data_IF_041140902007
#
_entry.id   IF_041140902007
#
_cell.length_a   1.000
_cell.length_b   1.000
_cell.length_c   1.000
_cell.angle_alpha   90.00
_cell.angle_beta   90.00
_cell.angle_gamma   90.00
#
_symmetry.space_group_name_H-M   'P 1'
#
loop_
_entity.id
_entity.type
_entity.pdbx_description
1 polymer ?
#
# COMPACT_ATOMS: atom_id res chain seq x y z
N UNK A 1 -14.61 42.76 -56.53
CA UNK A 1 -14.75 42.47 -55.16
C UNK A 1 -13.54 40.88 -55.42
N UNK A 2 -12.52 40.97 -54.61
CA UNK A 2 -11.51 40.33 -54.80
C UNK A 2 -11.38 39.27 -53.41
N UNK A 3 -11.44 37.97 -53.27
CA UNK A 3 -11.45 37.75 -52.01
C UNK A 3 -10.27 36.73 -52.07
N UNK A 4 -9.16 37.37 -50.70
CA UNK A 4 -7.66 36.83 -50.29
C UNK A 4 -7.96 35.59 -49.79
N UNK A 5 -6.86 34.63 -50.39
CA UNK A 5 -7.42 33.40 -49.45
C UNK A 5 -6.15 33.48 -48.54
N UNK A 6 -6.90 32.89 -47.06
CA UNK A 6 -6.28 32.97 -45.87
C UNK A 6 -4.81 31.51 -45.97
N UNK A 7 -3.46 31.72 -45.82
CA UNK A 7 -2.73 31.27 -45.78
C UNK A 7 -2.51 30.72 -44.20
N UNK A 8 -3.52 29.26 -44.14
CA UNK A 8 -3.02 28.14 -42.35
C UNK A 8 -1.32 28.06 -42.33
N UNK A 9 -0.50 28.64 -41.61
CA UNK A 9 0.44 28.23 -41.21
C UNK A 9 0.56 26.86 -40.94
N UNK A 10 0.58 25.62 -41.38
CA UNK A 10 1.08 24.59 -40.84
C UNK A 10 1.91 24.35 -40.57
N UNK A 11 2.12 24.47 -38.82
CA UNK A 11 4.05 23.92 -38.25
C UNK A 11 3.65 22.65 -38.25
N UNK A 12 4.62 22.02 -39.15
CA UNK A 12 5.28 20.40 -39.31
C UNK A 12 6.14 20.43 -38.07
N UNK A 13 5.94 20.01 -36.91
CA UNK A 13 7.08 19.36 -35.97
C UNK A 13 7.30 18.23 -36.51
N UNK A 14 8.82 18.63 -36.88
CA UNK A 14 9.70 17.09 -37.59
C UNK A 14 9.80 16.22 -36.23
N UNK A 15 9.32 14.55 -36.93
CA UNK A 15 9.66 13.72 -35.19
C UNK A 15 11.33 13.51 -34.90
N UNK A 16 11.68 14.08 -35.61
CA UNK A 16 13.31 14.17 -35.10
C UNK A 16 13.13 15.68 -33.74
N UNK A 17 12.31 16.58 -33.58
CA UNK A 17 12.15 17.30 -32.33
C UNK A 17 11.55 16.93 -31.69
N UNK A 18 10.15 16.18 -31.86
CA UNK A 18 9.71 15.55 -31.04
C UNK A 18 10.29 14.27 -29.98
N UNK A 19 11.25 13.36 -30.72
CA UNK A 19 12.13 12.57 -30.37
C UNK A 19 13.24 13.29 -29.10
N UNK A 20 13.86 14.24 -29.85
CA UNK A 20 14.63 14.83 -28.83
C UNK A 20 14.05 16.04 -27.43
N UNK A 21 12.71 16.32 -27.74
CA UNK A 21 11.91 16.41 -26.15
C UNK A 21 11.53 15.05 -25.46
N UNK A 22 11.04 14.08 -25.97
CA UNK A 22 11.02 13.32 -25.02
C UNK A 22 13.04 12.56 -24.51
N UNK A 23 13.13 12.66 -24.98
CA UNK A 23 14.82 12.12 -25.11
C UNK A 23 15.24 12.93 -23.30
N UNK A 24 15.29 14.37 -23.81
CA UNK A 24 15.60 15.30 -22.82
C UNK A 24 14.60 14.85 -21.71
N UNK A 25 13.69 14.87 -21.69
CA UNK A 25 12.45 14.58 -20.83
C UNK A 25 13.36 13.26 -20.03
N UNK A 26 13.41 11.85 -20.59
CA UNK A 26 13.68 10.75 -20.18
C UNK A 26 15.05 11.36 -18.86
N UNK A 27 15.65 12.12 -19.82
CA UNK A 27 17.37 12.23 -19.30
C UNK A 27 16.94 13.36 -18.45
N UNK A 28 16.16 14.45 -18.03
CA UNK A 28 15.71 15.01 -16.96
C UNK A 28 15.11 14.30 -15.59
N UNK A 29 13.99 13.07 -16.00
CA UNK A 29 13.85 12.26 -14.91
C UNK A 29 14.81 11.01 -14.23
N UNK A 30 15.24 10.81 -15.46
CA UNK A 30 16.68 9.98 -14.77
C UNK A 30 17.56 9.98 -13.62
N UNK A 31 18.17 12.20 -13.90
CA UNK A 31 19.06 12.52 -13.04
C UNK A 31 18.11 13.23 -12.30
N UNK A 32 17.49 13.39 -12.24
CA UNK A 32 16.40 13.41 -10.70
C UNK A 32 15.99 12.58 -9.94
N UNK A 33 15.70 11.21 -10.36
CA UNK A 33 15.62 10.51 -9.97
C UNK A 33 17.38 9.50 -9.28
N UNK A 34 18.16 9.80 -10.26
CA UNK A 34 19.47 9.67 -9.56
C UNK A 34 20.16 10.71 -8.14
N UNK A 35 19.31 12.24 -8.17
CA UNK A 35 19.83 12.65 -7.09
C UNK A 35 19.09 12.34 -6.19
N UNK A 36 17.74 11.81 -6.16
CA UNK A 36 16.89 11.26 -5.01
C UNK A 36 17.45 9.94 -4.69
N UNK A 37 17.86 9.03 -5.19
CA UNK A 37 18.61 7.60 -5.04
C UNK A 37 20.04 8.13 -4.32
N UNK A 38 21.07 9.02 -4.21
CA UNK A 38 21.91 9.29 -3.94
C UNK A 38 21.62 9.83 -2.55
N UNK A 39 20.90 10.52 -1.85
CA UNK A 39 21.06 10.71 -0.62
C UNK A 39 19.90 10.54 0.07
N UNK A 40 19.04 9.63 0.11
CA UNK A 40 18.16 8.62 0.98
C UNK A 40 18.85 7.81 2.15
N UNK A 41 18.49 8.18 3.41
CA UNK A 41 19.26 7.27 4.24
C UNK A 41 18.48 6.53 4.85
N UNK A 42 18.88 5.21 5.27
CA UNK A 42 17.39 4.28 6.12
C UNK A 42 17.47 5.24 6.92
N UNK A 43 15.97 4.85 7.69
CA UNK A 43 15.31 5.12 8.92
C UNK A 43 15.87 4.72 10.34
N UNK A 44 16.29 5.95 10.75
CA UNK A 44 16.58 4.99 12.36
C UNK A 44 15.47 4.38 13.06
N UNK A 45 15.60 3.67 13.86
CA UNK A 45 14.77 2.76 14.42
C UNK A 45 14.72 3.93 16.29
N UNK A 46 13.18 4.19 16.45
CA UNK A 46 12.72 4.94 17.28
C UNK A 46 12.18 4.24 18.49
N UNK A 47 10.81 3.70 18.49
CA UNK A 47 10.51 2.56 19.52
C UNK A 47 9.69 1.71 19.42
N UNK A 48 9.77 0.91 19.85
CA UNK A 48 8.85 -0.53 19.63
C UNK A 48 8.18 -0.76 20.80
N UNK A 49 6.32 -1.37 20.63
CA UNK A 49 5.94 -1.80 21.78
C UNK A 49 5.01 -3.37 20.75
N UNK A 50 4.69 -4.42 22.00
CA UNK A 50 3.70 -5.45 21.74
C UNK A 50 4.99 -6.77 22.11
N UNK A 51 4.25 -7.74 22.51
CA UNK A 51 4.46 -9.39 22.73
C UNK A 51 3.61 -10.06 22.32
N UNK A 52 4.24 -11.55 22.38
CA UNK A 52 2.86 -11.98 22.13
C UNK A 52 2.01 -12.58 23.17
N UNK A 53 1.10 -12.60 22.73
CA UNK A 53 -0.19 -12.71 23.77
C UNK A 53 -1.29 -12.08 23.74
N UNK A 54 -2.71 -11.98 24.41
CA UNK A 54 -3.67 -11.64 24.32
C UNK A 54 -4.36 -10.64 24.86
N UNK A 55 -3.32 -9.91 26.22
CA UNK A 55 -3.92 -9.15 26.69
C UNK A 55 -4.01 -7.34 25.91
N UNK A 56 -4.34 -6.82 26.84
CA UNK A 56 -3.93 -4.98 26.00
C UNK A 56 -3.03 -4.39 25.66
N UNK A 57 -2.72 -4.71 24.40
CA UNK A 57 -0.68 -4.03 24.50
C UNK A 57 -0.35 -5.15 23.59
N UNK A 58 -0.75 -6.37 23.91
CA UNK A 58 0.03 -7.46 23.36
C UNK A 58 -0.62 -8.17 22.10
N UNK A 59 0.13 -8.88 20.68
CA UNK A 59 -0.26 -9.50 19.98
C UNK A 59 -0.58 -10.91 19.58
N UNK A 60 -0.75 -11.08 18.79
CA UNK A 60 -0.82 -12.35 18.29
C UNK A 60 -0.89 -12.47 16.68
N UNK A 61 -0.27 -12.67 15.66
CA UNK A 61 -0.28 -12.86 14.24
C UNK A 61 -0.31 -11.40 14.25
N UNK A 62 0.28 -10.75 14.52
CA UNK A 62 -0.62 -8.91 14.01
C UNK A 62 -0.25 -8.70 12.63
N UNK A 63 -1.33 -8.50 11.92
CA UNK A 63 -0.67 -8.24 10.35
C UNK A 63 -1.12 -7.20 9.76
N UNK A 64 -2.46 -6.19 9.92
CA UNK A 64 -2.36 -5.11 8.89
C UNK A 64 -2.17 -3.68 10.24
N UNK A 65 -1.78 -2.37 9.72
CA UNK A 65 -1.42 -0.88 10.50
C UNK A 65 -2.18 0.18 9.45
N UNK A 66 -2.85 1.09 10.18
CA UNK A 66 -2.93 2.40 9.44
C UNK A 66 -2.85 3.32 10.45
N UNK A 67 -2.68 4.72 10.27
CA UNK A 67 -2.68 5.76 10.65
C UNK A 67 -4.30 6.56 10.69
N UNK A 68 -4.15 7.44 11.66
CA UNK A 68 -5.42 8.08 11.28
C UNK A 68 -5.08 10.00 11.37
N UNK A 69 -5.51 10.76 11.01
CA UNK A 69 -5.33 12.11 10.51
C UNK A 69 -4.97 12.46 12.07
N UNK A 70 -5.24 12.30 12.94
CA UNK A 70 -4.79 12.47 14.52
C UNK A 70 -3.02 11.62 14.80
N UNK A 71 -2.64 11.02 14.22
CA UNK A 71 -1.52 10.34 14.12
C UNK A 71 -1.69 8.89 15.52
N UNK A 72 -2.96 8.76 15.76
CA UNK A 72 -3.32 7.29 16.56
C UNK A 72 -3.10 5.96 15.41
N UNK A 73 -2.65 5.12 16.03
CA UNK A 73 -2.20 4.03 15.44
C UNK A 73 -3.33 2.49 15.30
N UNK A 74 -3.64 2.55 14.23
CA UNK A 74 -4.55 1.13 14.64
C UNK A 74 -3.82 0.12 13.84
N UNK A 75 -4.37 -1.18 15.02
CA UNK A 75 -3.26 -2.69 14.61
C UNK A 75 -4.22 -3.91 14.47
N UNK A 76 -4.41 -4.30 13.04
CA UNK A 76 -5.26 -5.78 13.40
C UNK A 76 -3.91 -6.79 13.70
N UNK A 77 -5.05 -6.96 14.84
CA UNK A 77 -4.70 -8.28 15.95
C UNK A 77 -4.92 -9.47 15.58
N UNK A 78 -4.56 -10.04 14.27
CA UNK A 78 -5.77 -11.00 13.37
C UNK A 78 -5.83 -12.48 14.57
N UNK A 79 -4.82 -12.51 14.97
CA UNK A 79 -4.92 -14.18 15.83
C UNK A 79 -5.62 -13.58 16.89
N UNK A 80 -6.02 -12.86 17.20
CA UNK A 80 -6.80 -12.15 18.52
C UNK A 80 -8.13 -12.01 18.16
N UNK A 81 -8.53 -11.52 17.08
CA UNK A 81 -9.85 -11.27 16.31
C UNK A 81 -9.83 -9.78 16.43
N UNK A 82 -9.07 -8.73 16.63
CA UNK A 82 -9.40 -7.78 17.03
C UNK A 82 -8.49 -6.60 16.91
N UNK A 83 -9.28 -5.52 16.82
CA UNK A 83 -8.70 -4.17 16.41
C UNK A 83 -7.72 -3.46 17.70
N UNK A 84 -6.87 -2.93 17.41
CA UNK A 84 -6.22 -2.27 18.77
C UNK A 84 -5.79 -0.89 18.28
N UNK A 85 -6.19 -0.10 19.02
CA UNK A 85 -6.02 1.47 18.81
C UNK A 85 -4.53 1.78 19.94
N UNK A 86 -3.91 2.46 19.75
CA UNK A 86 -2.51 3.28 20.18
C UNK A 86 -2.24 4.68 19.84
N UNK A 87 -1.79 4.92 20.73
CA UNK A 87 -0.88 6.89 20.45
C UNK A 87 0.01 6.73 19.65
N UNK A 88 0.71 7.17 18.82
CA UNK A 88 1.84 7.58 18.18
C UNK A 88 3.42 7.49 19.03
N UNK A 89 2.91 6.97 20.60
CA UNK A 89 4.20 7.03 21.30
C UNK A 89 3.85 5.33 21.52
N UNK A 90 2.76 4.22 20.88
CA UNK A 90 2.45 2.93 21.50
C UNK A 90 1.64 2.87 22.43
N UNK A 91 1.31 4.25 23.32
CA UNK A 91 0.44 3.47 24.43
C UNK A 91 -0.77 3.39 23.90
N UNK A 92 -1.29 2.01 24.69
CA UNK A 92 -2.56 1.60 24.27
C UNK A 92 -3.94 3.01 24.55
N UNK A 93 -5.09 2.56 23.73
CA UNK A 93 -6.07 3.33 24.07
C UNK A 93 -7.43 2.74 24.26
N UNK A 94 -7.59 2.40 22.90
CA UNK A 94 -8.83 1.18 23.23
C UNK A 94 -8.49 -0.31 21.79
N UNK A 95 -9.47 -1.16 22.30
CA UNK A 95 -9.89 -2.52 21.29
C UNK A 95 -11.32 -2.53 21.14
N UNK A 96 -11.48 -3.50 20.37
CA UNK A 96 -12.56 -3.90 19.87
C UNK A 96 -12.49 -5.01 18.80
N UNK A 97 -13.73 -5.94 18.47
CA UNK A 97 -13.83 -6.83 18.21
C UNK A 97 -13.67 -8.54 18.71
N UNK A 98 -13.94 -9.16 18.41
CA UNK A 98 -13.74 -10.65 18.83
C UNK A 98 -14.80 -11.59 17.69
N UNK A 99 -13.60 -12.70 17.95
CA UNK A 99 -14.10 -13.92 17.06
C UNK A 99 -16.29 -13.67 16.48
N UNK A 100 -16.06 -13.91 15.14
CA UNK A 100 -17.37 -13.72 14.69
C UNK A 100 -17.77 -13.51 13.55
N UNK A 101 -18.99 -13.07 12.78
CA UNK A 101 -19.93 -12.91 12.22
C UNK A 101 -20.29 -11.60 12.02
N UNK A 102 -21.35 -11.37 13.31
CA UNK A 102 -21.93 -10.28 13.39
C UNK A 102 -21.21 -8.59 13.70
N UNK A 103 -22.01 -7.50 13.76
CA UNK A 103 -21.50 -6.18 13.50
C UNK A 103 -20.70 -6.32 14.95
N UNK A 104 -19.35 -5.72 14.96
CA UNK A 104 -18.53 -5.66 16.00
C UNK A 104 -17.47 -6.80 16.24
N UNK A 105 -18.10 -8.37 15.49
CA UNK A 105 -16.87 -9.16 15.17
C UNK A 105 -15.65 -8.99 14.24
N UNK A 106 -15.28 -10.03 14.10
CA UNK A 106 -14.06 -9.89 12.99
C UNK A 106 -14.26 -11.52 12.55
N UNK A 107 -13.68 -11.77 11.88
CA UNK A 107 -12.70 -12.91 11.43
C UNK A 107 -11.29 -13.29 10.54
N UNK A 108 -9.77 -13.04 11.46
CA UNK A 108 -9.25 -12.91 10.33
C UNK A 108 -9.12 -11.53 9.78
N UNK A 109 -9.13 -10.47 10.56
CA UNK A 109 -8.80 -9.37 9.95
C UNK A 109 -7.38 -8.73 9.52
N UNK A 110 -7.09 -8.60 8.54
CA UNK A 110 -5.97 -8.53 7.83
C UNK A 110 -5.69 -6.92 7.49
N UNK A 111 -5.33 -5.70 6.53
CA UNK A 111 -5.22 -4.93 6.25
C UNK A 111 -5.95 -4.23 6.42
N UNK A 112 -5.96 -2.98 6.16
CA UNK A 112 -7.08 -2.09 7.46
C UNK A 112 -6.50 -0.31 6.68
N UNK A 113 -7.74 0.16 6.49
CA UNK A 113 -7.15 1.81 6.23
C UNK A 113 -8.17 2.54 6.92
N UNK A 114 -6.85 3.90 7.54
CA UNK A 114 -8.23 5.15 8.65
C UNK A 114 -8.13 5.68 7.21
N UNK A 115 -9.56 6.02 7.00
CA UNK A 115 -9.83 7.40 5.60
C UNK A 115 -10.13 8.60 6.15
N UNK A 116 -10.12 9.55 5.44
CA UNK A 116 -9.96 10.83 5.54
C UNK A 116 -11.55 11.23 5.95
N UNK A 117 -12.72 10.34 5.61
CA UNK A 117 -14.05 10.41 6.35
C UNK A 117 -14.52 10.17 7.73
N UNK A 118 -13.36 9.55 8.31
CA UNK A 118 -13.29 9.34 9.51
C UNK A 118 -13.55 7.47 10.00
N UNK A 119 -13.78 6.91 9.08
CA UNK A 119 -13.84 5.19 9.03
C UNK A 119 -12.80 4.85 8.80
N UNK A 120 -12.76 3.33 9.66
CA UNK A 120 -11.77 2.51 9.67
C UNK A 120 -12.02 1.55 8.99
N UNK A 121 -11.53 1.02 7.85
CA UNK A 121 -12.06 -0.22 6.67
C UNK A 121 -11.10 -1.20 7.10
N UNK A 122 -11.87 -2.35 7.12
CA UNK A 122 -11.00 -3.47 7.76
C UNK A 122 -11.29 -4.64 7.13
N UNK A 123 -10.50 -5.43 6.15
CA UNK A 123 -10.69 -6.33 5.72
C UNK A 123 -10.61 -7.76 6.08
N UNK A 124 -11.78 -8.20 6.03
CA UNK A 124 -12.38 -9.29 7.06
C UNK A 124 -12.24 -10.99 5.82
N UNK A 125 -10.50 -11.51 5.95
CA UNK A 125 -10.16 -12.48 4.88
C UNK A 125 -11.38 -13.57 5.05
N UNK A 126 -11.23 -13.86 6.07
CA UNK A 126 -12.69 -15.33 6.83
C UNK A 126 -13.85 -15.09 6.51
N UNK A 127 -14.61 -13.87 6.83
CA UNK A 127 -16.00 -13.53 6.49
C UNK A 127 -16.09 -13.13 4.83
N UNK A 128 -15.50 -12.65 4.12
CA UNK A 128 -15.14 -12.34 2.59
C UNK A 128 -15.89 -10.59 2.57
N UNK A 129 -15.23 -10.11 3.38
CA UNK A 129 -16.42 -8.62 3.34
C UNK A 129 -15.03 -7.74 3.90
N UNK A 130 -15.48 -6.44 3.98
CA UNK A 130 -15.16 -5.39 4.38
C UNK A 130 -16.00 -4.78 5.56
N UNK A 131 -15.92 -4.73 6.83
CA UNK A 131 -16.11 -4.38 7.51
C UNK A 131 -15.91 -2.85 7.99
N UNK A 132 -16.73 -1.87 8.49
CA UNK A 132 -16.42 -0.72 8.50
C UNK A 132 -16.85 -0.11 9.72
N UNK A 133 -15.90 0.68 10.23
CA UNK A 133 -15.85 0.86 11.67
C UNK A 133 -15.55 2.85 11.82
N UNK A 134 -16.48 3.05 13.26
CA UNK A 134 -16.03 5.00 13.05
C UNK A 134 -14.55 4.64 14.46
N UNK A 135 -13.95 5.56 14.62
CA UNK A 135 -12.59 5.72 15.36
C UNK A 135 -12.92 4.91 17.03
N UNK A 136 -14.10 5.10 17.37
CA UNK A 136 -14.54 4.99 18.72
C UNK A 136 -14.47 2.79 18.45
N UNK A 137 -14.51 1.81 16.90
CA UNK A 137 -14.82 0.94 16.63
C UNK A 137 -15.96 -0.07 16.88
N UNK A 138 -17.40 1.57 16.40
CA UNK A 138 -18.77 1.04 16.13
C UNK A 138 -18.37 0.68 15.07
N UNK A 139 -19.19 -0.62 14.26
CA UNK A 139 -19.52 -1.19 13.27
C UNK A 139 -20.71 -0.41 12.60
N UNK A 140 -20.23 0.55 11.43
CA UNK A 140 -20.90 1.32 10.21
C UNK A 140 -21.73 0.50 9.28
N UNK A 141 -20.88 -0.44 9.09
CA UNK A 141 -21.67 -0.94 7.49
C UNK A 141 -20.80 -2.44 7.21
N UNK A 142 -21.04 -3.28 6.21
CA UNK A 142 -20.38 -4.10 5.30
C UNK A 142 -20.54 -3.89 4.19
N UNK A 143 -19.62 -4.28 3.16
CA UNK A 143 -19.08 -4.01 2.03
C UNK A 143 -18.69 -5.81 1.28
N UNK A 144 -19.51 -5.91 0.29
CA UNK A 144 -19.24 -7.28 -0.47
C UNK A 144 -20.08 -8.59 0.22
N UNK A 145 -19.50 -9.41 0.00
CA UNK A 145 -20.57 -10.79 0.44
C UNK A 145 -19.06 -11.79 -0.51
N UNK A 146 -19.55 -13.22 0.27
CA UNK A 146 -18.59 -14.13 -0.37
C UNK A 146 -19.07 -14.08 -1.48
N UNK A 147 -18.00 -14.74 -2.54
CA UNK A 147 -18.55 -15.16 -4.03
C UNK A 147 -17.31 -14.51 -5.31
N UNK A 148 -17.43 -15.13 -6.64
CA UNK A 148 -16.73 -14.49 -7.42
C UNK A 148 -17.18 -13.34 -8.53
N UNK A 149 -18.67 -13.08 -8.00
CA UNK A 149 -19.33 -12.00 -8.46
C UNK A 149 -18.86 -10.50 -8.55
N UNK A 150 -19.90 -9.49 -8.83
CA UNK A 150 -19.25 -8.03 -8.96
C UNK A 150 -20.02 -7.57 -7.36
N UNK A 151 -19.11 -7.35 -7.23
CA UNK A 151 -19.15 -6.47 -5.44
C UNK A 151 -19.39 -7.95 -4.43
N UNK A 152 -18.75 -9.21 -4.83
CA UNK A 152 -18.78 -10.53 -4.01
C UNK A 152 -16.95 -9.92 -3.57
N UNK A 153 -16.50 -11.16 -2.52
CA UNK A 153 -15.26 -11.45 -2.68
C UNK A 153 -15.07 -12.73 -2.14
N UNK A 154 -13.62 -13.29 -1.97
CA UNK A 154 -12.61 -14.79 -1.60
C UNK A 154 -11.53 -14.04 -1.04
N UNK A 155 -11.16 -13.90 0.16
CA UNK A 155 -10.26 -13.74 0.99
C UNK A 155 -9.98 -12.47 1.02
N UNK A 156 -10.53 -11.12 1.25
CA UNK A 156 -10.30 -9.98 0.91
C UNK A 156 -8.98 -9.88 1.53
N UNK A 157 -7.74 -9.35 0.88
CA UNK A 157 -6.46 -9.32 1.49
C UNK A 157 -6.40 -7.51 2.10
N UNK A 158 -6.38 -6.74 1.64
CA UNK A 158 -6.35 -5.36 1.54
C UNK A 158 -7.60 -4.33 1.19
N UNK A 159 -7.44 -3.04 1.63
CA UNK A 159 -8.70 -1.96 1.37
C UNK A 159 -7.64 -0.74 1.42
N UNK A 160 -7.64 0.05 0.16
CA UNK A 160 -7.69 1.58 0.23
C UNK A 160 -9.25 2.44 -0.20
N UNK A 161 -8.76 3.99 0.87
CA UNK A 161 -10.12 4.67 0.22
C UNK A 161 -9.16 6.18 -0.98
N UNK A 162 -10.03 6.59 -2.22
CA UNK A 162 -9.45 7.36 -2.36
C UNK A 162 -10.07 8.85 -1.99
N UNK A 163 -9.42 10.30 -2.27
CA UNK A 163 -10.19 11.20 -2.41
C UNK A 163 -11.41 11.62 -2.05
N UNK A 164 -12.26 10.71 -3.34
CA UNK A 164 -13.67 10.81 -4.27
C UNK A 164 -14.29 10.14 -3.08
N UNK A 165 -13.60 8.92 -2.32
CA UNK A 165 -14.22 8.14 -1.36
C UNK A 165 -14.79 6.80 -1.95
N UNK A 166 -13.89 6.64 -2.87
CA UNK A 166 -14.04 5.09 -3.89
C UNK A 166 -13.14 4.15 -3.19
N UNK A 167 -13.27 2.82 -2.60
CA UNK A 167 -13.11 2.11 -2.05
C UNK A 167 -12.54 0.92 -2.62
N UNK A 168 -10.86 0.34 -3.24
CA UNK A 168 -10.40 -0.22 -3.48
C UNK A 168 -10.17 -1.57 -2.72
N UNK A 169 -10.59 -2.67 -3.25
CA UNK A 169 -9.89 -4.09 -2.28
C UNK A 169 -9.52 -4.71 -3.25
N UNK A 170 -8.16 -5.36 -2.37
CA UNK A 170 -7.69 -6.14 -3.19
C UNK A 170 -8.54 -8.01 -3.10
N UNK A 171 -8.65 -8.35 -4.20
CA UNK A 171 -9.88 -9.51 -3.60
C UNK A 171 -8.66 -10.93 -3.98
N UNK A 172 -8.04 -11.28 -2.93
CA UNK A 172 -6.76 -12.41 -3.16
C UNK A 172 -7.21 -13.40 -4.03
N UNK A 173 -8.09 -14.20 -3.76
CA UNK A 173 -8.32 -15.53 -4.30
C UNK A 173 -9.35 -15.17 -5.93
N UNK A 174 -9.32 -14.50 -5.86
CA UNK A 174 -10.22 -13.40 -7.21
C UNK A 174 -9.08 -13.35 -8.58
N UNK A 175 -8.01 -13.29 -7.85
CA UNK A 175 -6.96 -12.12 -8.62
C UNK A 175 -7.40 -11.09 -9.57
N UNK A 176 -8.23 -10.43 -8.20
CA UNK A 176 -8.65 -8.91 -9.20
C UNK A 176 -8.64 -7.79 -7.64
N UNK A 177 -8.83 -6.56 -8.20
CA UNK A 177 -9.26 -5.72 -7.21
C UNK A 177 -10.60 -5.28 -7.83
N UNK A 178 -11.25 -4.82 -6.45
CA UNK A 178 -12.71 -4.65 -6.83
C UNK A 178 -13.02 -3.41 -5.89
N UNK A 179 -13.28 -2.63 -7.15
CA UNK A 179 -13.71 -1.08 -6.67
C UNK A 179 -15.49 -1.16 -6.40
N UNK A 180 -15.42 -0.03 -5.46
CA UNK A 180 -16.59 0.41 -4.84
C UNK A 180 -16.23 2.30 -5.39
N UNK A 181 -17.92 2.77 -5.15
CA UNK A 181 -18.26 3.98 -5.32
C UNK A 181 -18.66 4.00 -3.37
N UNK A 182 -18.42 5.66 -3.38
CA UNK A 182 -18.72 5.82 -1.77
C UNK A 182 -20.21 5.66 -1.57
N UNK A 183 -21.29 5.73 -1.80
CA UNK A 183 -22.07 4.68 -1.43
C UNK A 183 -22.49 3.23 -1.54
N UNK A 184 -21.08 2.50 -1.97
CA UNK A 184 -20.81 1.30 -1.27
C UNK A 184 -21.12 -0.03 -2.72
N UNK A 185 -21.95 0.96 -4.17
CA UNK A 185 -22.10 0.71 -4.81
C UNK A 185 -20.67 -0.15 -5.62
N UNK A 186 -20.73 -1.41 -6.51
CA UNK A 186 -19.79 -2.29 -6.90
C UNK A 186 -19.15 -1.66 -8.37
N UNK A 187 -18.62 -1.30 -8.50
CA UNK A 187 -17.91 -0.83 -9.66
C UNK A 187 -16.81 -1.66 -10.62
N UNK A 188 -16.47 -1.52 -11.85
CA UNK A 188 -16.20 -2.31 -12.70
C UNK A 188 -14.92 -2.91 -12.05
N UNK A 189 -14.46 -4.39 -12.03
CA UNK A 189 -12.85 -4.75 -11.43
C UNK A 189 -12.04 -4.71 -12.19
N UNK A 190 -10.67 -4.74 -11.48
CA UNK A 190 -9.75 -4.27 -12.16
C UNK A 190 -8.99 -5.87 -12.31
N UNK A 191 -8.41 -5.92 -13.43
CA UNK A 191 -7.38 -6.99 -13.51
C UNK A 191 -8.46 -8.58 -13.35
N UNK A 192 -7.14 -9.30 -13.40
CA UNK A 192 -8.03 -10.77 -13.41
C UNK A 192 -6.45 -11.93 -13.60
N UNK A 193 -6.65 -12.93 -13.11
CA UNK A 193 -5.72 -14.13 -13.15
C UNK A 193 -4.57 -13.94 -14.31
N UNK A 194 -3.27 -13.62 -13.64
CA UNK A 194 -2.25 -13.92 -14.67
C UNK A 194 -0.89 -13.27 -14.27
N UNK A 195 -0.24 -13.40 -14.40
CA UNK A 195 1.84 -13.43 -14.09
C UNK A 195 2.38 -12.38 -15.41
N UNK A 196 2.16 -12.70 -16.81
CA UNK A 196 3.02 -11.88 -17.49
C UNK A 196 2.70 -10.39 -18.22
N UNK A 197 1.52 -9.85 -18.22
CA UNK A 197 0.97 -8.72 -18.68
C UNK A 197 0.84 -7.83 -17.62
N UNK A 198 0.93 -6.15 -17.94
CA UNK A 198 0.33 -5.44 -16.91
C UNK A 198 -1.13 -5.83 -16.75
N UNK A 199 -1.49 -5.29 -15.87
CA UNK A 199 -3.11 -5.71 -15.31
C UNK A 199 -3.72 -6.47 -14.58
N UNK A 200 -2.66 -8.24 -14.96
CA UNK A 200 -3.34 -9.21 -14.69
C UNK A 200 -2.46 -9.40 -13.11
N UNK A 201 -3.58 -10.26 -12.33
CA UNK A 201 -2.86 -10.38 -11.26
C UNK A 201 -2.50 -11.87 -10.67
N UNK A 202 -1.88 -12.59 -9.38
CA UNK A 202 -1.61 -13.55 -8.98
C UNK A 202 -1.75 -12.99 -7.41
N UNK A 203 -2.54 -13.89 -6.72
CA UNK A 203 -2.94 -13.03 -5.05
C UNK A 203 -2.54 -12.05 -5.04
N UNK A 204 -3.09 -10.93 -5.54
CA UNK A 204 -3.05 -9.48 -5.16
C UNK A 204 -3.30 -9.35 -3.85
N UNK A 205 -2.56 -8.92 -2.68
CA UNK A 205 -2.88 -8.82 -1.02
C UNK A 205 -3.12 -7.63 -0.46
N UNK A 206 -2.70 -6.54 -1.50
CA UNK A 206 -2.71 -5.13 -0.61
C UNK A 206 -2.83 -4.25 -1.74
N UNK A 207 -3.47 -3.10 -1.61
CA UNK A 207 -4.00 -1.99 -2.37
C UNK A 207 -3.41 -0.81 -1.79
N UNK A 208 -3.04 0.64 -2.01
CA UNK A 208 -2.76 1.82 -1.66
C UNK A 208 -2.69 2.32 -2.78
N UNK A 209 -2.81 4.13 -2.39
CA UNK A 209 -3.57 5.49 -2.88
C UNK A 209 -2.88 6.45 -3.06
N UNK A 210 -2.19 6.63 -4.36
CA UNK A 210 -0.81 7.86 -3.86
C UNK A 210 -1.80 8.93 -4.06
N UNK A 211 -1.03 10.23 -4.05
CA UNK A 211 -1.28 11.18 -3.83
C UNK A 211 -1.84 12.30 -4.72
N UNK A 212 -1.89 11.23 -6.05
CA UNK A 212 -1.91 11.69 -7.42
C UNK A 212 -3.43 10.88 -7.97
N UNK A 213 -4.33 10.12 -6.51
CA UNK A 213 -5.23 9.63 -6.54
C UNK A 213 -4.95 8.00 -7.91
N UNK A 214 -3.70 8.01 -8.09
CA UNK A 214 -2.97 6.60 -8.77
C UNK A 214 -3.10 5.26 -7.69
N UNK A 215 -3.45 4.29 -8.25
CA UNK A 215 -4.31 2.56 -7.77
C UNK A 215 -2.37 1.88 -7.57
N UNK A 216 -1.99 1.04 -6.57
CA UNK A 216 -1.19 0.68 -6.48
C UNK A 216 -1.48 -0.57 -6.32
N UNK A 217 -1.14 -1.86 -5.96
CA UNK A 217 -1.01 -2.90 -6.19
C UNK A 217 0.05 -4.09 -5.78
N UNK A 218 -0.40 -4.43 -4.67
CA UNK A 218 1.08 -5.47 -4.21
C UNK A 218 0.69 -7.02 -5.30
N UNK A 219 0.98 -7.19 -6.03
CA UNK A 219 0.57 -8.41 -6.46
C UNK A 219 1.85 -9.57 -5.98
N UNK A 220 1.20 -9.91 -5.33
CA UNK A 220 2.28 -10.91 -3.94
C UNK A 220 2.93 -11.76 -4.79
N UNK A 221 1.92 -12.99 -5.38
CA UNK A 221 2.64 -14.30 -5.81
C UNK A 221 3.58 -14.43 -7.28
N UNK A 222 2.89 -12.32 -7.93
CA UNK A 222 3.98 -11.95 -9.05
C UNK A 222 5.32 -10.85 -8.60
N UNK A 223 5.39 -11.32 -7.25
CA UNK A 223 6.28 -10.55 -6.69
C UNK A 223 6.81 -9.18 -7.43
N UNK A 224 5.81 -8.39 -7.51
CA UNK A 224 5.86 -7.48 -8.04
C UNK A 224 4.67 -5.90 -8.04
N UNK A 225 5.31 -5.05 -8.02
CA UNK A 225 4.23 -4.01 -7.51
C UNK A 225 3.96 -3.40 -8.85
N UNK A 226 2.08 -3.19 -9.18
CA UNK A 226 1.53 -2.49 -10.10
C UNK A 226 0.87 -1.33 -9.75
N UNK A 227 1.69 0.00 -10.89
CA UNK A 227 0.89 1.30 -10.90
C UNK A 227 -0.35 1.26 -11.51
N UNK A 228 -1.62 1.80 -11.54
CA UNK A 228 -2.76 2.29 -11.81
C UNK A 228 -3.18 3.29 -12.35
N UNK A 229 -3.95 4.55 -13.04
CA UNK A 229 -4.25 5.59 -13.12
C UNK A 229 -5.89 5.54 -12.39
N UNK A 230 -5.96 6.87 -11.66
CA UNK A 230 -7.12 6.92 -11.35
C UNK A 230 -8.62 6.11 -12.03
N UNK A 231 -8.37 6.35 -13.41
CA UNK A 231 -9.51 5.32 -13.65
C UNK A 231 -9.19 3.84 -14.14
N UNK A 232 -8.27 3.31 -13.47
CA UNK A 232 -8.35 1.85 -13.24
C UNK A 232 -7.25 1.61 -14.79
N UNK A 233 -6.70 2.13 -15.40
CA UNK A 233 -5.75 1.72 -16.15
C UNK A 233 -4.19 1.78 -15.89
N UNK A 234 -4.12 0.19 -16.18
CA UNK A 234 -2.31 -0.37 -16.16
C UNK A 234 -1.12 1.08 -16.56
N UNK A 235 -0.62 1.47 -15.48
CA UNK A 235 0.30 2.56 -16.17
C UNK A 235 1.81 1.70 -16.07
N UNK A 236 2.38 1.15 -15.04
CA UNK A 236 3.48 0.70 -14.94
C UNK A 236 3.47 -0.51 -14.06
N UNK A 237 5.14 -1.33 -13.80
CA UNK A 237 5.20 -2.42 -13.14
C UNK A 237 6.76 -2.74 -13.00
N UNK A 238 6.62 -2.74 -10.88
CA UNK A 238 8.34 -3.32 -10.92
C UNK A 238 8.21 -4.22 -10.07
N UNK A 239 9.18 -4.81 -9.45
CA UNK A 239 9.63 -5.90 -9.19
C UNK A 239 10.46 -7.26 -9.90
N UNK A 240 11.66 -7.39 -9.27
CA UNK A 240 12.36 -8.45 -10.40
C UNK A 240 13.25 -7.83 -11.42
N UNK A 241 13.95 -8.44 -12.41
CA UNK A 241 14.31 -7.91 -13.68
C UNK A 241 13.55 -7.25 -14.27
N UNK A 242 13.13 -5.81 -14.69
CA UNK A 242 12.11 -5.16 -15.56
C UNK A 242 10.91 -5.70 -15.25
N UNK A 243 10.75 -5.40 -14.60
CA UNK A 243 9.16 -5.84 -13.39
C UNK A 243 8.16 -7.38 -14.12
N UNK A 244 9.42 -8.48 -13.96
CA UNK A 244 9.24 -9.59 -14.83
C UNK A 244 8.76 -10.30 -13.40
N UNK A 245 8.78 -10.05 -12.11
CA UNK A 245 8.52 -10.73 -10.81
C UNK A 245 8.96 -11.73 -10.24
N UNK A 246 10.32 -12.17 -10.97
CA UNK A 246 10.95 -13.15 -10.57
C UNK A 246 11.73 -12.81 -9.06
N UNK A 247 11.34 -13.50 -8.75
CA UNK A 247 11.75 -13.94 -7.49
C UNK A 247 13.58 -13.16 -6.76
N UNK A 248 13.36 -12.19 -6.25
CA UNK A 248 15.18 -12.41 -6.03
C UNK A 248 14.98 -11.90 -4.31
N UNK A 249 16.11 -11.59 -3.95
CA UNK A 249 16.54 -10.48 -2.70
C UNK A 249 17.49 -9.55 -3.41
N UNK A 250 17.90 -9.19 -4.41
CA UNK A 250 18.49 -8.11 -4.63
C UNK A 250 17.07 -6.78 -4.51
N UNK A 251 17.86 -5.62 -4.44
CA UNK A 251 17.55 -4.21 -3.83
C UNK A 251 16.81 -4.49 -5.78
N UNK A 252 14.80 -4.07 -5.53
CA UNK A 252 14.55 -3.75 -6.16
C UNK A 252 13.66 -5.21 -7.29
N UNK A 253 13.60 -6.15 -5.95
CA UNK A 253 13.42 -7.25 -6.26
C UNK A 253 12.39 -8.07 -5.05
N UNK A 254 11.68 -8.51 -5.17
CA UNK A 254 10.99 -9.00 -4.12
C UNK A 254 10.24 -10.86 -3.95
N UNK A 255 10.60 -10.97 -2.36
CA UNK A 255 9.99 -12.27 -2.25
C UNK A 255 8.92 -12.18 -1.47
N UNK A 256 7.83 -12.29 -2.29
CA UNK A 256 6.22 -11.59 -1.81
C UNK A 256 6.06 -10.37 -1.23
N UNK A 257 5.88 -9.65 -1.87
CA UNK A 257 5.01 -8.40 -1.79
C UNK A 257 3.78 -8.13 -0.61
N UNK A 258 3.79 -8.37 0.43
CA UNK A 258 2.57 -8.37 1.49
C UNK A 258 2.11 -7.24 1.56
N UNK A 259 2.32 -6.25 1.40
CA UNK A 259 1.73 -4.54 1.46
C UNK A 259 2.08 -3.84 0.70
N UNK A 260 1.56 -2.44 0.61
CA UNK A 260 1.87 -1.19 0.02
C UNK A 260 1.69 0.20 0.68
N UNK A 261 2.10 1.06 0.72
CA UNK A 261 1.94 2.34 1.49
C UNK A 261 2.27 3.31 0.52
N UNK A 262 1.14 4.30 0.24
CA UNK A 262 2.19 5.51 -0.27
C UNK A 262 2.39 6.91 0.62
N UNK A 263 3.22 7.31 0.62
CA UNK A 263 3.29 8.99 1.54
C UNK A 263 3.04 9.81 0.54
N UNK A 264 2.70 11.13 1.61
CA UNK A 264 2.23 12.19 0.87
C UNK A 264 3.22 13.04 0.17
N UNK A 265 4.60 12.61 0.11
CA UNK A 265 5.52 12.38 -1.15
C UNK A 265 5.39 11.81 -2.30
N UNK A 266 4.87 10.78 -2.62
CA UNK A 266 4.45 9.96 -3.42
C UNK A 266 5.22 8.40 -3.49
N UNK A 267 5.88 8.66 -2.47
CA UNK A 267 7.24 7.48 -2.04
C UNK A 267 6.48 6.36 -2.02
N UNK A 268 7.15 5.18 -2.01
CA UNK A 268 5.71 4.00 -2.10
C UNK A 268 6.84 2.89 -1.33
N UNK A 269 6.45 2.37 -0.20
CA UNK A 269 6.59 1.70 0.70
C UNK A 269 6.51 -0.07 0.19
N UNK A 270 7.13 -1.08 0.44
CA UNK A 270 6.24 -2.25 0.51
C UNK A 270 7.38 -2.73 1.41
N UNK A 271 6.32 -3.59 2.33
CA UNK A 271 6.78 -5.11 2.75
C UNK A 271 7.44 -6.19 1.94
N UNK A 272 8.41 -6.52 1.84
CA UNK A 272 9.58 -7.60 1.02
C UNK A 272 9.34 -8.63 2.42
N UNK A 273 8.37 -9.75 2.83
CA UNK A 273 7.99 -10.73 3.63
C UNK A 273 8.70 -11.19 3.88
N UNK A 274 9.16 -12.59 2.87
CA UNK A 274 10.58 -13.15 2.54
C UNK A 274 12.03 -12.75 3.24
N UNK A 275 12.05 -11.69 2.64
CA UNK A 275 13.39 -11.04 2.62
C UNK A 275 13.83 -10.54 3.68
N UNK A 276 12.65 -9.95 4.49
CA UNK A 276 12.83 -9.47 6.13
C UNK A 276 13.07 -7.79 6.02
N UNK A 277 12.38 -7.11 5.38
CA UNK A 277 12.78 -5.87 4.69
C UNK A 277 11.54 -4.99 4.89
N UNK A 278 12.50 -3.63 4.67
CA UNK A 278 11.04 -2.89 3.85
C UNK A 278 11.94 -1.97 2.99
N UNK A 279 11.44 -1.90 1.21
CA UNK A 279 12.11 -1.14 0.22
C UNK A 279 11.04 -0.26 0.00
N UNK A 280 11.51 0.96 -0.41
CA UNK A 280 11.42 2.50 -0.87
C UNK A 280 11.52 2.88 -2.21
N UNK A 281 10.57 2.86 -2.67
CA UNK A 281 10.72 3.28 -4.45
C UNK A 281 9.99 5.05 -4.64
N UNK A 282 10.25 5.57 -5.95
CA UNK A 282 9.27 6.51 -6.02
C UNK A 282 7.96 5.84 -6.95
N UNK A 283 7.32 6.80 -7.34
CA UNK A 283 5.69 6.41 -7.53
C UNK A 283 5.67 5.87 -8.81
N UNK A 284 6.95 5.83 -9.71
CA UNK A 284 6.99 5.44 -10.89
C UNK A 284 8.02 3.95 -10.45
N UNK A 285 8.38 3.55 -9.09
CA UNK A 285 9.02 2.17 -9.32
C UNK A 285 10.61 2.48 -9.17
N UNK A 286 11.28 3.43 -9.15
CA UNK A 286 12.91 4.03 -8.90
C UNK A 286 13.11 3.27 -7.59
N UNK A 287 13.95 2.41 -7.35
CA UNK A 287 14.43 2.10 -6.11
C UNK A 287 14.85 2.84 -5.65
N UNK A 288 14.76 3.47 -3.89
CA UNK A 288 15.15 4.72 -3.36
C UNK A 288 16.39 3.84 -2.10
N UNK A 289 15.79 3.15 -1.63
CA UNK A 289 16.01 2.94 -0.26
C UNK A 289 16.04 1.18 0.53
N UNK A 290 16.19 0.74 0.88
CA UNK A 290 15.86 -0.36 2.22
C UNK A 290 16.15 -0.44 3.32
N UNK A 291 15.67 -1.10 4.44
CA UNK A 291 15.90 -1.17 5.42
C UNK A 291 15.31 -2.24 6.18
N UNK A 292 15.77 -3.05 7.51
CA UNK A 292 15.47 -4.05 8.07
C UNK A 292 16.41 -5.29 7.57
N UNK A 293 16.98 -6.15 8.38
CA UNK A 293 17.33 -7.77 8.36
C UNK A 293 16.34 -8.36 8.75
N UNK A 294 17.28 -9.63 8.58
CA UNK A 294 16.45 -11.09 9.64
C UNK A 294 16.56 -10.76 10.66
N UNK A 295 16.07 -11.00 11.88
CA UNK A 295 15.94 -10.82 13.41
C UNK A 295 15.00 -10.27 14.37
N UNK A 296 15.25 -9.79 15.28
CA UNK A 296 14.61 -9.56 16.46
C UNK A 296 14.73 -8.33 17.44
N UNK A 297 16.34 -7.88 17.19
CA UNK A 297 16.53 -6.81 17.96
C UNK A 297 16.01 -5.67 16.96
N UNK A 298 15.85 -4.49 17.74
CA UNK A 298 15.49 -3.30 17.36
C UNK A 298 16.36 -2.82 15.56
N UNK A 299 15.32 -2.61 14.85
CA UNK A 299 15.11 -2.25 13.74
C UNK A 299 15.90 -3.61 12.37
N UNK A 300 15.68 -4.91 13.21
CA UNK A 300 15.51 -6.18 12.52
C UNK A 300 14.21 -6.75 12.45
N UNK A 301 13.20 -7.19 11.33
CA UNK A 301 12.58 -8.03 11.35
C UNK A 301 12.21 -9.59 11.17
N UNK A 302 11.32 -10.05 11.70
CA UNK A 302 10.94 -11.27 11.03
C UNK A 302 9.73 -11.60 10.28
N UNK A 303 9.80 -11.17 9.31
CA UNK A 303 8.78 -11.25 8.07
C UNK A 303 7.68 -10.28 8.51
N UNK A 304 7.95 -9.11 8.37
CA UNK A 304 6.96 -7.59 8.68
C UNK A 304 5.78 -7.93 6.87
N UNK A 305 4.68 -7.75 7.76
CA UNK A 305 3.28 -7.52 6.82
C UNK A 305 2.91 -6.82 6.47
N UNK A 306 2.76 -5.32 7.08
CA UNK A 306 2.37 -4.24 6.84
C UNK A 306 2.83 -2.97 7.13
N UNK A 307 3.09 -1.96 6.70
CA UNK A 307 3.23 -0.41 7.38
C UNK A 307 2.84 0.34 6.98
N UNK A 308 2.83 1.79 7.78
CA UNK A 308 2.12 2.85 7.48
C UNK A 308 3.17 4.31 7.87
N UNK A 309 2.65 5.41 7.44
CA UNK A 309 3.38 6.73 7.62
C UNK A 309 2.49 7.61 8.25
N UNK A 310 2.87 8.07 8.95
CA UNK A 310 2.07 9.69 10.17
C UNK A 310 2.15 11.20 9.61
N UNK A 311 1.67 11.32 10.23
CA UNK A 311 1.86 13.05 9.38
C UNK A 311 2.86 13.48 9.22
N UNK A 312 3.75 13.08 10.14
CA UNK A 312 5.63 13.79 10.33
C UNK A 312 6.26 12.73 9.46
N UNK A 313 5.93 12.22 9.11
CA UNK A 313 6.86 11.16 8.39
C UNK A 313 7.27 10.05 8.93
N UNK A 314 7.23 9.84 9.82
CA UNK A 314 7.46 8.49 10.78
C UNK A 314 6.86 7.16 10.47
N UNK A 315 7.62 6.28 9.91
CA UNK A 315 7.25 4.64 9.28
C UNK A 315 6.74 3.36 10.68
N UNK A 316 6.19 3.29 10.51
CA UNK A 316 5.48 1.98 11.06
C UNK A 316 5.51 0.75 10.77
N UNK A 317 5.87 -0.16 11.08
CA UNK A 317 6.38 -1.44 10.43
C UNK A 317 5.47 -2.82 11.01
N UNK A 318 5.03 -3.07 10.90
CA UNK A 318 4.57 -4.80 11.46
C UNK A 318 5.14 -5.75 11.64
N UNK A 319 5.71 -6.06 12.58
CA UNK A 319 7.03 -7.06 12.72
C UNK A 319 6.40 -9.04 13.02
N UNK A 320 5.69 -9.12 11.98
CA UNK A 320 4.50 -10.03 12.30
C UNK A 320 5.05 -11.50 13.25
N UNK A 321 6.01 -11.63 12.46
CA UNK A 321 7.09 -13.52 13.51
C UNK A 321 7.48 -12.75 15.04
N UNK A 322 8.18 -11.03 14.78
CA UNK A 322 7.84 -10.96 16.50
C UNK A 322 6.82 -10.45 17.17
N UNK A 323 5.52 -10.66 16.87
CA UNK A 323 4.73 -10.07 17.46
C UNK A 323 4.56 -8.70 17.90
N UNK A 324 4.93 -7.72 17.53
CA UNK A 324 5.04 -6.27 17.79
C UNK A 324 5.21 -5.62 16.75
N UNK A 325 4.99 -3.64 17.12
CA UNK A 325 4.84 -2.68 16.40
C UNK A 325 6.80 -2.52 16.44
N UNK A 326 7.37 -1.98 15.35
CA UNK A 326 8.60 -0.85 15.64
C UNK A 326 7.95 0.44 14.79
N UNK A 327 8.49 1.60 15.01
CA UNK A 327 8.29 3.19 15.02
C UNK A 327 10.04 3.23 14.39
N UNK A 328 9.86 3.77 13.27
CA UNK A 328 10.85 4.64 12.72
C UNK A 328 10.94 6.24 12.48
N UNK A 329 12.34 6.67 12.46
CA UNK A 329 12.11 8.39 11.91
C UNK A 329 11.94 8.52 10.46
N UNK A 330 11.58 9.76 10.11
CA UNK A 330 11.02 9.82 8.43
C UNK A 330 12.30 9.87 7.62
N UNK A 331 12.27 9.37 6.34
CA UNK A 331 13.60 9.21 5.34
C UNK A 331 13.98 10.82 5.38
N UNK A 332 15.31 10.74 5.76
CA UNK A 332 15.91 11.94 5.50
C UNK A 332 17.20 12.14 4.13
N UNK A 333 16.74 13.13 3.75
CA UNK A 333 18.43 13.24 2.43
C UNK A 333 19.23 13.81 3.27
N UNK A 334 20.16 13.21 2.69
CA UNK A 334 22.02 13.86 2.91
C UNK A 334 22.28 14.77 2.82
N UNK A 335 22.18 16.09 3.54
CA UNK A 335 22.53 17.31 2.74
C UNK A 335 23.87 17.45 2.44
N UNK A 336 24.65 17.36 1.69
CA UNK A 336 26.10 17.59 1.09
C UNK A 336 26.45 18.91 1.98
N UNK A 337 27.66 18.83 2.84
CA UNK A 337 27.93 19.64 3.55
C UNK A 337 29.18 19.70 2.76
N UNK A 338 28.95 20.88 1.74
CA UNK A 338 29.81 21.43 1.08
C UNK A 338 31.27 21.75 2.28
#
# INVERSE_FOLDING_TARGET
MHAQPETRLIIRCSASVMFSVLLIFFLFQSVHAEELKANLTPPHFLIQWGTQGSALGEFERPIGITVDGDDFVYVSDTGNQRIQKFTAQGKFVLSWGKAGKEAGMLDRPMHLTAAHDGKIYVAEYANDRIQVFDYEGNSLAFIGASGTGKGEFDAPGGVAVDRQGRIFVADFYNHRVQPFAENYSALAQIGKKGRIFGGNFDYPADVAIGPDDSLYVADSYNNRIQKFSPEGKFVTKWGGFLGTGIKGNSSGSFHVATAIEVDVQGRVYVADFYNHRIQVFTGDGDFLVEFGVQGSAPGEFERPTDMTVDSQGNIYVVDFGNNRIQKFAPLTSQTKHD
#
